data_IF_071145630947
#
_entry.id   IF_071145630947
#
_cell.length_a   1.000
_cell.length_b   1.000
_cell.length_c   1.000
_cell.angle_alpha   90.00
_cell.angle_beta   90.00
_cell.angle_gamma   90.00
#
_symmetry.space_group_name_H-M   'P 1'
#
loop_
_entity.id
_entity.type
_entity.pdbx_description
1 polymer ?
#
# COMPACT_ATOMS: atom_id res chain seq x y z
N UNK A 1 26.94 5.03 -30.70
CA UNK A 1 26.03 4.88 -30.55
C UNK A 1 25.63 4.54 -29.06
N UNK A 2 25.50 4.85 -27.80
CA UNK A 2 25.74 4.41 -26.97
C UNK A 2 24.32 4.04 -26.01
N UNK A 3 23.90 2.94 -25.96
CA UNK A 3 22.11 2.47 -25.26
C UNK A 3 22.65 2.80 -23.90
N UNK A 4 21.68 3.69 -23.63
CA UNK A 4 21.90 4.18 -21.96
C UNK A 4 21.20 2.74 -21.22
N UNK A 5 21.61 1.97 -20.05
CA UNK A 5 21.61 1.25 -18.98
C UNK A 5 20.27 2.25 -17.92
N UNK A 6 18.64 1.53 -17.85
CA UNK A 6 17.79 2.25 -16.97
C UNK A 6 17.96 1.89 -16.05
N UNK A 7 18.44 2.14 -14.55
CA UNK A 7 18.64 1.64 -13.46
C UNK A 7 16.88 1.94 -12.96
N UNK A 8 15.88 0.94 -12.10
CA UNK A 8 14.83 1.08 -11.31
C UNK A 8 15.15 1.18 -10.25
N UNK A 9 14.99 2.45 -9.43
CA UNK A 9 15.03 3.04 -8.37
C UNK A 9 12.88 2.75 -7.98
N UNK A 10 13.44 1.93 -6.91
CA UNK A 10 11.81 1.77 -6.81
C UNK A 10 11.52 2.78 -4.99
N UNK A 11 10.98 3.64 -5.65
CA UNK A 11 10.61 4.97 -4.65
C UNK A 11 8.93 4.75 -4.52
N UNK A 12 8.69 4.07 -3.10
CA UNK A 12 7.13 4.57 -2.53
C UNK A 12 7.40 5.63 -2.13
N UNK A 13 6.60 6.59 -2.77
CA UNK A 13 5.88 7.81 -2.40
C UNK A 13 4.82 8.40 -3.56
N UNK A 14 3.62 7.98 -3.61
CA UNK A 14 2.13 8.26 -4.40
C UNK A 14 2.41 10.02 -4.16
N UNK A 15 2.77 11.00 -5.02
CA UNK A 15 2.92 12.20 -4.51
C UNK A 15 1.01 12.33 -5.48
N UNK A 16 0.06 13.41 -4.78
CA UNK A 16 -0.83 13.87 -5.56
C UNK A 16 -0.28 15.28 -6.16
N UNK A 17 -0.61 15.39 -6.97
CA UNK A 17 -0.27 16.43 -8.19
C UNK A 17 -2.24 16.40 -8.28
N UNK A 18 -2.28 18.03 -7.59
CA UNK A 18 -3.54 18.34 -8.22
C UNK A 18 -3.40 19.80 -8.67
N UNK A 19 -3.72 19.44 -10.17
CA UNK A 19 -3.77 20.65 -11.14
C UNK A 19 -4.84 21.08 -11.46
N UNK A 20 -4.74 22.51 -11.06
CA UNK A 20 -5.99 23.79 -11.45
C UNK A 20 -5.46 24.69 -12.35
N UNK A 21 -6.02 24.73 -12.66
CA UNK A 21 -6.39 26.23 -14.08
C UNK A 21 -6.22 27.01 -13.48
N UNK A 22 -5.87 28.46 -13.54
CA UNK A 22 -6.15 29.62 -13.31
C UNK A 22 -5.79 30.18 -14.54
N UNK A 23 -7.05 30.77 -15.55
CA UNK A 23 -7.20 31.64 -16.54
C UNK A 23 -7.27 33.09 -15.68
N UNK A 24 -6.44 33.90 -15.82
CA UNK A 24 -7.16 35.17 -16.17
C UNK A 24 -6.57 36.70 -15.88
N UNK A 25 -5.84 37.36 -16.48
CA UNK A 25 -5.52 38.61 -17.06
C UNK A 25 -5.97 39.44 -16.41
N UNK A 26 -4.47 40.59 -15.45
CA UNK A 26 -5.05 42.03 -15.75
C UNK A 26 -3.77 42.88 -16.24
N UNK A 27 -4.13 43.43 -16.98
CA UNK A 27 -3.22 44.73 -17.59
C UNK A 27 -2.56 45.35 -16.60
N UNK A 28 -0.88 46.05 -17.27
CA UNK A 28 -0.11 47.02 -17.20
C UNK A 28 -0.67 48.96 -16.75
N UNK A 29 0.13 48.86 -15.82
CA UNK A 29 -0.12 50.40 -16.07
C UNK A 29 1.50 50.91 -15.11
N UNK A 30 2.29 51.08 -15.63
CA UNK A 30 3.34 51.86 -15.12
C UNK A 30 4.15 53.12 -16.43
N UNK A 31 4.29 54.17 -16.37
CA UNK A 31 4.85 55.09 -17.00
C UNK A 31 5.98 55.09 -16.57
N UNK A 32 7.21 55.15 -16.99
CA UNK A 32 8.85 55.31 -16.76
C UNK A 32 8.62 56.90 -16.90
N UNK A 33 9.96 57.81 -15.97
CA UNK A 33 10.62 58.79 -16.35
C UNK A 33 11.25 59.45 -15.38
N UNK A 34 12.86 58.75 -15.34
CA UNK A 34 13.52 59.50 -14.74
C UNK A 34 14.07 60.45 -14.01
N UNK A 35 15.75 60.27 -13.17
CA UNK A 35 16.99 61.10 -12.63
C UNK A 35 16.19 62.68 -12.29
N UNK A 36 16.92 63.08 -10.73
CA UNK A 36 18.26 63.46 -10.98
C UNK A 36 19.06 63.25 -9.87
N UNK A 37 20.21 63.53 -10.02
CA UNK A 37 21.09 63.23 -8.51
C UNK A 37 21.40 64.39 -7.91
N UNK A 38 21.65 64.57 -6.81
CA UNK A 38 23.14 65.20 -6.20
C UNK A 38 23.23 65.24 -5.05
N UNK A 39 24.27 64.88 -4.55
CA UNK A 39 25.34 65.52 -3.48
C UNK A 39 24.35 64.70 -1.57
N UNK A 40 26.17 65.42 -1.41
CA UNK A 40 26.14 64.32 0.28
C UNK A 40 26.56 65.52 0.94
N UNK A 41 26.89 65.29 2.86
CA UNK A 41 26.27 65.04 3.77
C UNK A 41 25.67 66.08 4.79
N UNK A 42 24.77 66.03 5.73
CA UNK A 42 25.67 66.65 6.76
C UNK A 42 24.57 66.16 8.25
N UNK A 43 25.28 65.10 9.08
CA UNK A 43 24.80 64.60 10.12
C UNK A 43 23.66 65.34 11.09
N UNK A 44 22.54 64.29 11.70
CA UNK A 44 21.74 64.62 12.67
C UNK A 44 21.65 63.04 13.41
N UNK A 45 22.20 62.97 14.81
CA UNK A 45 21.78 62.27 15.65
C UNK A 45 20.65 61.80 15.74
N UNK A 46 20.46 60.12 15.83
CA UNK A 46 19.45 58.97 15.40
C UNK A 46 19.52 58.94 17.25
N UNK A 47 18.62 59.19 17.80
CA UNK A 47 18.33 58.57 18.96
C UNK A 47 17.66 56.89 18.93
N UNK A 48 18.56 55.81 18.76
CA UNK A 48 18.61 54.59 18.88
C UNK A 48 17.17 54.07 19.56
N UNK A 49 16.15 54.25 19.12
CA UNK A 49 14.77 53.47 20.23
C UNK A 49 15.34 52.39 19.60
N UNK A 50 15.99 51.43 20.77
CA UNK A 50 16.03 49.65 20.81
C UNK A 50 14.63 49.07 20.52
N UNK A 51 14.17 48.39 19.19
CA UNK A 51 13.20 48.12 18.90
C UNK A 51 13.30 46.95 19.96
N UNK A 52 12.47 46.65 20.25
CA UNK A 52 12.43 45.14 21.15
C UNK A 52 12.00 44.08 19.74
N UNK A 53 12.94 43.14 19.75
CA UNK A 53 12.67 42.29 18.90
C UNK A 53 11.13 41.53 18.14
N UNK A 54 10.47 42.17 17.30
CA UNK A 54 9.15 41.22 17.40
C UNK A 54 9.41 39.92 17.14
N UNK A 55 8.68 39.38 18.50
CA UNK A 55 8.86 37.87 18.61
C UNK A 55 7.76 37.25 17.66
N UNK A 56 8.33 36.57 16.60
CA UNK A 56 8.14 35.60 15.19
C UNK A 56 6.73 35.11 16.03
N UNK A 57 5.62 35.98 14.93
CA UNK A 57 4.12 35.57 15.03
C UNK A 57 3.86 34.18 14.91
N UNK A 58 3.25 33.22 15.60
CA UNK A 58 3.15 31.80 14.42
C UNK A 58 2.69 31.61 13.54
N UNK A 59 3.07 30.76 12.55
CA UNK A 59 2.50 30.64 10.97
C UNK A 59 1.09 30.08 11.51
N UNK A 60 0.39 30.34 10.40
CA UNK A 60 -1.25 29.46 10.81
C UNK A 60 -0.84 27.39 10.68
N UNK A 61 0.66 27.16 9.81
CA UNK A 61 0.61 25.95 10.47
C UNK A 61 1.26 25.22 12.11
N UNK A 62 2.11 26.27 12.29
CA UNK A 62 2.00 26.32 13.70
C UNK A 62 0.94 26.27 15.00
N UNK A 63 0.19 27.14 14.40
CA UNK A 63 -0.97 27.60 14.72
C UNK A 63 -1.73 26.11 15.40
N UNK A 64 -1.65 25.71 14.17
CA UNK A 64 -3.07 24.29 13.86
C UNK A 64 -2.26 23.23 14.52
N UNK A 65 -1.00 23.02 14.21
CA UNK A 65 -0.03 21.84 15.47
C UNK A 65 -0.45 21.79 16.46
N UNK A 66 -0.25 23.54 17.04
CA UNK A 66 -0.37 23.62 18.79
C UNK A 66 -1.62 23.32 19.19
N UNK A 67 -2.50 23.25 18.34
CA UNK A 67 -4.35 22.73 18.36
C UNK A 67 -4.44 21.78 18.23
N UNK A 68 -3.40 21.01 18.14
CA UNK A 68 -3.34 19.38 18.11
C UNK A 68 -2.72 19.10 19.56
N UNK A 69 -1.66 19.69 20.24
CA UNK A 69 -1.02 19.59 21.06
C UNK A 69 -1.82 18.83 22.34
N UNK A 70 -1.22 17.53 22.73
CA UNK A 70 -2.32 16.64 23.43
C UNK A 70 -3.15 15.51 23.08
N UNK A 71 -3.76 16.24 21.63
CA UNK A 71 -5.14 15.03 20.77
C UNK A 71 -4.22 13.59 20.78
N UNK A 72 -4.92 12.89 21.27
CA UNK A 72 -4.69 11.54 20.87
C UNK A 72 -5.64 10.82 20.46
N UNK A 73 -5.72 10.20 19.24
CA UNK A 73 -6.79 9.26 17.90
C UNK A 73 -6.28 7.78 18.64
N UNK A 74 -7.17 6.86 18.64
CA UNK A 74 -6.96 5.62 18.96
C UNK A 74 -8.47 4.52 18.57
N UNK A 75 -8.35 3.84 18.13
CA UNK A 75 -9.04 2.77 17.49
C UNK A 75 -9.33 1.76 19.02
N UNK A 76 -11.08 2.04 19.16
CA UNK A 76 -11.36 1.27 20.24
C UNK A 76 -11.54 -0.06 20.09
N UNK A 77 -12.24 -0.09 18.57
CA UNK A 77 -13.10 -1.34 17.93
C UNK A 77 -12.81 -1.52 16.94
N UNK A 78 -11.95 -2.57 16.65
CA UNK A 78 -11.66 -2.97 15.14
C UNK A 78 -12.67 -3.88 14.65
N UNK A 79 -13.44 -4.71 13.47
CA UNK A 79 -14.17 -5.53 12.45
C UNK A 79 -13.44 -6.41 12.82
N UNK A 80 -13.68 -7.94 12.54
CA UNK A 80 -13.35 -8.84 12.55
C UNK A 80 -12.66 -8.60 10.55
N UNK A 81 -12.00 -9.92 9.85
CA UNK A 81 -11.46 -9.93 8.53
C UNK A 81 -13.20 -10.25 8.44
N UNK A 82 -13.56 -9.79 6.76
CA UNK A 82 -14.37 -9.98 6.23
C UNK A 82 -14.45 -10.70 4.81
N UNK A 83 -15.42 -10.95 3.95
CA UNK A 83 -14.88 -11.61 2.60
C UNK A 83 -15.10 -10.81 1.65
N UNK A 84 -14.38 -10.91 0.39
CA UNK A 84 -15.01 -10.26 -1.06
C UNK A 84 -16.27 -10.19 -1.09
N UNK A 85 -17.05 -8.64 -1.49
CA UNK A 85 -19.09 -9.18 -1.45
C UNK A 85 -19.40 -9.23 -0.33
N UNK A 86 -18.80 -9.02 1.17
CA UNK A 86 -19.48 -9.29 2.14
C UNK A 86 -19.32 -8.11 3.14
N UNK A 87 -20.28 -7.45 3.79
CA UNK A 87 -20.35 -6.71 4.55
C UNK A 87 -19.21 -7.12 5.88
N UNK A 88 -18.37 -6.23 6.86
CA UNK A 88 -18.39 -6.24 8.35
C UNK A 88 -19.18 -6.43 8.97
N UNK A 89 -18.74 -7.36 9.81
CA UNK A 89 -19.84 -7.54 11.01
C UNK A 89 -20.12 -6.81 12.30
N UNK A 90 -19.06 -5.61 12.13
CA UNK A 90 -19.30 -4.63 12.76
C UNK A 90 -18.41 -2.84 12.22
N UNK A 91 -18.93 -1.88 12.73
CA UNK A 91 -17.76 -0.76 12.59
C UNK A 91 -16.89 -0.46 13.30
N UNK A 92 -16.23 0.23 13.08
CA UNK A 92 -14.74 0.91 13.20
C UNK A 92 -15.50 2.20 14.43
N UNK A 93 -14.51 1.96 15.53
CA UNK A 93 -14.57 3.02 16.54
C UNK A 93 -13.79 3.47 17.08
N UNK A 94 -13.20 4.66 16.97
CA UNK A 94 -12.40 5.72 17.03
C UNK A 94 -12.80 6.48 18.03
N UNK A 95 -12.42 7.33 18.89
CA UNK A 95 -11.83 7.94 20.02
C UNK A 95 -10.89 8.62 19.68
N UNK A 96 -11.24 10.09 20.29
CA UNK A 96 -10.43 11.38 20.33
C UNK A 96 -10.37 11.89 21.57
N UNK A 97 -9.19 11.69 22.12
CA UNK A 97 -8.69 12.39 23.67
C UNK A 97 -8.02 13.47 23.61
N UNK A 98 -8.19 14.56 24.95
CA UNK A 98 -7.11 15.42 25.02
C UNK A 98 -6.19 14.81 25.86
N UNK A 99 -5.18 15.81 26.46
CA UNK A 99 -4.15 15.54 27.02
C UNK A 99 -4.20 15.00 28.64
N UNK A 100 -5.79 15.18 28.97
CA UNK A 100 -6.04 14.85 30.08
C UNK A 100 -6.99 13.51 29.98
N UNK A 101 -6.97 13.05 29.16
CA UNK A 101 -7.86 12.08 28.30
C UNK A 101 -9.62 12.22 28.46
N UNK A 102 -9.68 13.13 28.33
CA UNK A 102 -10.97 13.79 28.28
C UNK A 102 -11.46 13.31 26.75
N UNK A 103 -13.12 12.97 26.84
CA UNK A 103 -13.31 13.22 25.04
C UNK A 103 -13.57 14.76 24.65
N UNK A 104 -13.20 14.57 23.42
CA UNK A 104 -13.17 16.10 22.88
C UNK A 104 -14.04 15.86 21.73
N UNK A 105 -14.99 16.64 21.58
CA UNK A 105 -16.12 16.73 21.12
C UNK A 105 -16.26 16.97 19.72
N UNK A 106 -16.84 17.72 18.70
CA UNK A 106 -17.54 18.35 17.71
C UNK A 106 -15.80 18.52 17.29
N UNK A 107 -15.02 17.22 17.22
CA UNK A 107 -13.64 17.60 16.51
C UNK A 107 -13.59 17.15 14.89
N UNK A 108 -13.51 17.38 14.26
CA UNK A 108 -13.40 17.09 12.53
C UNK A 108 -12.13 15.88 12.01
N UNK A 109 -11.92 14.85 12.39
CA UNK A 109 -11.52 13.80 11.56
C UNK A 109 -11.31 12.95 10.05
N UNK A 110 -10.09 12.93 9.62
CA UNK A 110 -9.96 12.55 8.12
C UNK A 110 -9.70 10.96 8.20
N UNK A 111 -10.99 10.13 7.46
CA UNK A 111 -10.30 8.75 7.37
C UNK A 111 -10.10 8.72 6.20
N UNK A 112 -8.97 7.80 6.18
CA UNK A 112 -8.88 7.42 4.76
C UNK A 112 -8.42 5.80 4.32
N UNK A 113 -9.40 5.26 3.63
CA UNK A 113 -9.95 3.98 3.31
C UNK A 113 -10.05 3.35 2.15
N UNK A 114 -9.49 1.98 2.00
CA UNK A 114 -9.40 1.43 0.57
C UNK A 114 -10.75 0.96 0.22
N UNK A 115 -11.12 1.77 -1.34
CA UNK A 115 -12.67 1.71 -1.58
C UNK A 115 -12.95 0.85 -3.23
N UNK A 116 -12.08 0.59 -3.59
CA UNK A 116 -11.61 -0.30 -4.68
C UNK A 116 -9.91 -0.80 -5.13
N UNK A 117 -9.94 -1.50 -5.61
CA UNK A 117 -8.56 -2.26 -6.22
C UNK A 117 -8.55 -2.21 -8.03
N UNK A 118 -7.60 -1.59 -8.75
CA UNK A 118 -7.80 -1.43 -9.98
C UNK A 118 -6.02 -2.53 -10.37
N UNK A 119 -6.36 -3.62 -10.62
CA UNK A 119 -4.75 -4.80 -10.75
C UNK A 119 -4.93 -4.89 -9.26
N UNK A 120 -3.47 -4.49 -8.92
CA UNK A 120 -2.68 -4.43 -7.98
C UNK A 120 -2.86 -3.68 -7.15
N UNK A 121 -3.34 -2.79 -7.57
CA UNK A 121 -3.31 -1.22 -7.31
C UNK A 121 -4.59 -0.75 -5.91
N UNK A 122 -4.28 -0.64 -4.68
CA UNK A 122 -5.49 -0.44 -3.88
C UNK A 122 -5.52 1.30 -4.30
N UNK A 123 -7.03 1.61 -4.43
CA UNK A 123 -7.35 3.00 -4.78
C UNK A 123 -8.52 3.42 -3.19
N UNK A 124 -7.49 4.81 -2.31
CA UNK A 124 -8.02 5.15 -1.51
C UNK A 124 -9.17 5.99 -1.52
N UNK A 125 -10.21 5.91 -0.89
CA UNK A 125 -11.07 7.40 0.06
C UNK A 125 -10.80 7.99 0.68
N UNK A 126 -10.69 9.45 1.08
CA UNK A 126 -11.01 9.89 2.30
C UNK A 126 -12.49 10.69 2.34
N UNK A 127 -12.38 10.13 3.98
CA UNK A 127 -14.20 10.88 4.31
C UNK A 127 -13.85 11.95 5.45
N UNK A 128 -14.39 12.75 5.33
CA UNK A 128 -14.50 13.52 6.87
C UNK A 128 -15.89 13.17 7.61
N UNK A 129 -15.43 13.00 9.22
CA UNK A 129 -16.57 12.84 10.28
C UNK A 129 -16.04 13.47 11.45
N UNK A 130 -17.12 13.90 11.97
CA UNK A 130 -16.84 14.78 13.59
C UNK A 130 -17.39 13.64 14.52
N UNK A 131 -16.46 14.13 16.17
CA UNK A 131 -17.04 13.22 17.15
C UNK A 131 -18.01 13.19 17.65
N UNK A 132 -18.83 12.76 18.28
CA UNK A 132 -20.18 12.93 18.65
C UNK A 132 -19.52 13.22 20.40
N UNK A 133 -20.26 13.16 20.94
CA UNK A 133 -20.66 14.15 22.68
C UNK A 133 -19.50 13.40 23.61
N UNK A 134 -19.69 12.19 23.11
CA UNK A 134 -18.23 11.41 23.49
C UNK A 134 -16.76 11.22 23.24
N UNK A 135 -16.34 12.13 22.31
CA UNK A 135 -15.52 12.06 21.54
C UNK A 135 -15.58 11.07 20.33
N UNK A 136 -16.33 10.25 20.27
CA UNK A 136 -16.29 9.36 19.16
C UNK A 136 -16.80 9.36 17.85
N UNK A 137 -16.23 8.57 16.53
CA UNK A 137 -16.67 8.38 15.50
C UNK A 137 -16.87 6.79 15.22
N UNK A 138 -18.20 6.45 15.14
CA UNK A 138 -18.64 4.97 14.35
C UNK A 138 -18.45 4.99 12.46
N UNK A 139 -17.29 4.28 12.00
CA UNK A 139 -17.27 3.75 10.85
C UNK A 139 -17.35 2.63 10.36
N UNK A 140 -18.97 2.24 9.21
CA UNK A 140 -18.84 1.04 8.82
C UNK A 140 -18.20 1.36 7.34
N UNK A 141 -17.45 0.92 6.77
CA UNK A 141 -17.39 0.35 5.40
C UNK A 141 -18.08 0.17 4.58
N UNK A 142 -18.38 0.63 3.17
CA UNK A 142 -19.31 -0.06 2.50
C UNK A 142 -18.86 -1.80 2.03
N UNK A 143 -19.54 -2.66 1.79
CA UNK A 143 -19.68 -3.64 1.21
C UNK A 143 -18.59 -3.47 0.47
N UNK A 144 -17.42 -4.34 0.59
CA UNK A 144 -15.78 -4.58 -0.40
C UNK A 144 -16.07 -5.35 -1.26
N UNK A 145 -15.52 -4.77 -2.94
CA UNK A 145 -15.91 -5.56 -3.87
C UNK A 145 -14.34 -6.53 -4.29
N UNK A 146 -13.23 -6.25 -3.52
CA UNK A 146 -12.20 -6.30 -3.80
C UNK A 146 -11.53 -6.99 -2.36
N UNK A 147 -10.72 -8.26 -2.64
CA UNK A 147 -9.91 -8.58 -1.20
C UNK A 147 -8.47 -7.50 -1.29
N UNK A 148 -7.57 -7.49 -0.08
CA UNK A 148 -7.32 -6.69 0.76
C UNK A 148 -6.46 -6.41 2.04
N UNK A 149 -5.53 -7.17 2.72
CA UNK A 149 -5.20 -6.99 3.61
C UNK A 149 -3.86 -5.66 4.24
N UNK A 150 -4.73 -4.66 4.59
CA UNK A 150 -4.09 -3.26 5.14
C UNK A 150 -4.15 -2.48 5.87
N UNK A 151 -4.14 -1.09 5.95
CA UNK A 151 -4.48 -0.51 7.14
C UNK A 151 -5.49 0.36 6.94
N UNK A 152 -6.79 1.02 7.11
CA UNK A 152 -7.34 2.23 7.68
C UNK A 152 -6.14 3.36 8.40
N UNK A 153 -6.39 4.50 7.47
CA UNK A 153 -5.75 5.51 8.74
C UNK A 153 -6.86 6.69 9.24
N UNK A 154 -6.56 7.17 10.66
CA UNK A 154 -7.15 8.30 10.82
C UNK A 154 -6.06 8.63 11.27
N UNK A 155 -7.09 10.14 11.08
CA UNK A 155 -6.33 11.76 11.53
C UNK A 155 -7.15 13.33 11.57
N UNK A 156 -6.96 14.18 12.38
CA UNK A 156 -7.53 15.45 12.15
C UNK A 156 -7.49 16.24 11.00
N UNK A 157 -8.69 16.81 11.07
CA UNK A 157 -8.67 16.96 9.30
C UNK A 157 -7.88 18.10 9.16
N UNK A 158 -7.40 18.14 8.09
CA UNK A 158 -6.39 19.31 7.35
C UNK A 158 -7.05 20.40 6.77
N UNK A 159 -7.13 21.56 7.12
CA UNK A 159 -7.75 22.86 6.47
C UNK A 159 -6.73 23.01 5.06
N UNK A 160 -7.89 23.19 3.87
CA UNK A 160 -7.58 23.39 2.67
C UNK A 160 -6.45 24.35 2.24
N UNK A 161 -6.31 25.15 2.98
CA UNK A 161 -5.36 26.21 2.54
C UNK A 161 -3.83 25.74 3.16
N UNK A 162 -3.51 24.61 4.28
CA UNK A 162 -2.66 24.44 4.67
C UNK A 162 -1.60 23.24 4.13
N UNK A 163 -0.01 23.76 3.50
CA UNK A 163 0.62 22.54 2.81
C UNK A 163 1.34 22.28 4.41
N UNK A 164 0.80 21.02 4.91
CA UNK A 164 1.86 20.57 6.03
C UNK A 164 2.03 19.19 5.62
N UNK A 165 3.63 18.76 6.36
CA UNK A 165 4.30 18.45 5.80
C UNK A 165 3.93 16.94 6.36
N UNK A 166 4.22 15.21 5.96
CA UNK A 166 3.21 14.32 6.07
C UNK A 166 3.77 13.97 7.81
N UNK A 167 5.10 14.21 7.32
CA UNK A 167 6.11 13.61 9.07
C UNK A 167 5.61 14.56 10.48
N UNK A 168 5.25 15.55 10.18
CA UNK A 168 4.85 16.44 11.49
C UNK A 168 3.15 15.98 12.01
N UNK A 169 2.42 15.38 11.47
CA UNK A 169 1.09 14.81 11.11
C UNK A 169 1.36 14.12 11.43
N UNK A 170 2.45 12.93 11.54
CA UNK A 170 2.65 11.10 11.78
C UNK A 170 2.05 10.98 13.51
N UNK A 171 2.25 11.69 14.53
CA UNK A 171 1.98 11.30 15.68
C UNK A 171 0.66 11.42 16.18
N UNK A 172 -0.41 12.10 15.24
CA UNK A 172 -1.61 12.33 15.38
C UNK A 172 -2.68 11.44 14.46
N UNK A 173 -1.82 10.53 13.61
CA UNK A 173 -2.41 9.48 13.30
C UNK A 173 -2.75 7.89 13.56
N UNK A 174 -3.94 7.60 13.72
CA UNK A 174 -4.06 6.17 14.61
C UNK A 174 -4.62 4.94 13.27
N UNK A 175 -3.91 3.67 13.29
CA UNK A 175 -4.29 3.16 12.02
C UNK A 175 -5.39 2.01 12.67
N UNK A 176 -5.88 1.65 11.80
CA UNK A 176 -6.35 0.10 12.29
C UNK A 176 -6.38 -1.13 10.75
N UNK A 177 -6.21 -2.06 11.06
CA UNK A 177 -6.48 -3.38 10.16
C UNK A 177 -7.58 -3.68 9.26
N UNK A 178 -7.75 -3.00 8.18
CA UNK A 178 -8.75 -3.44 7.23
C UNK A 178 -8.29 -4.97 6.77
N UNK A 179 -9.06 -5.91 6.52
CA UNK A 179 -8.72 -6.98 6.00
C UNK A 179 -10.12 -7.97 5.65
N UNK A 180 -9.79 -7.81 4.04
CA UNK A 180 -10.96 -8.59 3.20
C UNK A 180 -10.19 -9.71 2.72
N UNK A 181 -10.79 -10.81 2.94
CA UNK A 181 -10.33 -12.01 2.47
C UNK A 181 -11.21 -12.44 0.91
N UNK A 182 -9.86 -13.09 -0.02
CA UNK A 182 -10.34 -13.28 -1.37
C UNK A 182 -11.62 -14.46 -0.65
N UNK A 183 -12.53 -14.77 -1.63
CA UNK A 183 -13.49 -16.16 -1.99
C UNK A 183 -13.21 -17.24 -2.53
N UNK A 184 -11.96 -17.06 -3.19
CA UNK A 184 -10.82 -18.42 -3.22
C UNK A 184 -11.45 -19.84 -2.43
N UNK A 185 -11.38 -19.32 -0.84
CA UNK A 185 -11.64 -21.10 0.03
C UNK A 185 -12.75 -21.12 -0.42
N UNK A 186 -13.80 -20.69 -0.93
CA UNK A 186 -15.30 -21.08 -1.60
C UNK A 186 -15.21 -21.34 -3.02
N UNK A 187 -14.23 -20.80 -3.94
CA UNK A 187 -14.73 -20.76 -5.13
C UNK A 187 -13.75 -21.80 -6.09
N UNK A 188 -12.50 -21.94 -4.74
CA UNK A 188 -11.22 -23.15 -5.14
C UNK A 188 -10.25 -22.63 -6.75
N UNK A 189 -9.96 -22.96 -6.54
CA UNK A 189 -8.40 -22.76 -7.43
C UNK A 189 -7.83 -23.86 -8.49
N UNK A 190 -7.37 -23.81 -9.82
CA UNK A 190 -6.54 -24.43 -10.13
C UNK A 190 -5.06 -23.97 -10.73
N UNK A 191 -4.15 -24.41 -10.22
CA UNK A 191 -2.43 -24.21 -9.76
C UNK A 191 -1.44 -24.89 -11.00
N UNK A 192 -0.83 -23.55 -11.72
CA UNK A 192 0.21 -23.66 -12.31
C UNK A 192 1.34 -22.51 -12.16
N UNK A 193 2.00 -22.95 -10.98
CA UNK A 193 2.94 -22.31 -10.58
C UNK A 193 4.05 -23.33 -10.51
N UNK A 194 5.09 -22.86 -11.08
CA UNK A 194 6.78 -23.59 -11.40
C UNK A 194 7.86 -23.63 -10.65
N UNK A 195 8.15 -24.79 -10.02
CA UNK A 195 9.30 -24.36 -9.39
C UNK A 195 10.43 -24.35 -9.99
N UNK A 196 11.72 -23.50 -9.89
CA UNK A 196 12.90 -24.06 -10.64
C UNK A 196 14.14 -24.78 -10.05
N UNK A 197 15.11 -25.08 -10.59
CA UNK A 197 16.09 -26.12 -9.52
C UNK A 197 17.23 -24.31 -10.19
N UNK A 198 18.36 -24.28 -9.54
CA UNK A 198 19.72 -23.04 -8.93
C UNK A 198 19.77 -23.13 -10.29
N UNK A 199 20.13 -24.35 -11.45
CA UNK A 199 20.62 -24.15 -12.28
C UNK A 199 19.24 -23.51 -13.81
N UNK A 200 18.46 -23.23 -13.49
CA UNK A 200 17.30 -22.52 -14.30
C UNK A 200 16.43 -23.06 -14.75
N UNK A 201 16.36 -24.41 -14.85
CA UNK A 201 15.30 -25.38 -14.99
C UNK A 201 14.34 -25.79 -14.50
N UNK A 202 13.12 -25.53 -14.87
CA UNK A 202 11.72 -26.03 -14.71
C UNK A 202 11.82 -27.71 -14.08
N UNK A 203 11.00 -27.75 -12.78
CA UNK A 203 11.09 -28.96 -12.08
C UNK A 203 9.24 -29.00 -12.17
N UNK A 204 8.85 -28.67 -11.30
CA UNK A 204 7.34 -29.23 -10.77
C UNK A 204 6.18 -28.24 -10.90
N UNK A 205 5.29 -28.18 -10.43
CA UNK A 205 4.23 -27.57 -9.82
C UNK A 205 4.71 -27.45 -8.15
N UNK A 206 4.42 -25.87 -7.73
CA UNK A 206 4.98 -26.00 -6.48
C UNK A 206 3.88 -26.46 -5.62
N UNK A 207 4.44 -27.54 -5.34
CA UNK A 207 4.08 -28.10 -3.67
C UNK A 207 3.69 -27.57 -2.61
N UNK A 208 4.45 -26.73 -2.32
CA UNK A 208 4.25 -26.12 -0.75
C UNK A 208 3.44 -24.88 -1.32
N UNK A 209 3.43 -24.01 -1.68
CA UNK A 209 2.48 -23.24 -1.95
C UNK A 209 0.69 -23.82 -2.19
N UNK A 210 0.76 -24.80 -2.86
CA UNK A 210 -0.66 -25.83 -2.81
C UNK A 210 -1.26 -26.00 -1.60
N UNK A 211 -0.01 -26.79 -0.65
CA UNK A 211 0.03 -27.08 0.40
C UNK A 211 0.10 -25.81 1.50
N UNK A 212 0.01 -25.23 1.50
CA UNK A 212 0.27 -23.15 2.24
C UNK A 212 -1.20 -23.49 1.74
N UNK A 213 -1.78 -23.18 0.94
CA UNK A 213 -3.33 -22.91 0.67
C UNK A 213 -4.12 -23.96 1.39
N UNK A 214 -4.15 -25.03 0.76
CA UNK A 214 -4.75 -26.52 1.73
C UNK A 214 -4.71 -26.18 3.33
N UNK A 215 -3.68 -25.65 4.04
CA UNK A 215 -3.71 -24.97 5.29
C UNK A 215 -4.54 -24.22 5.56
N UNK A 216 -5.06 -23.03 4.47
CA UNK A 216 -5.43 -21.94 4.77
C UNK A 216 -7.10 -22.32 4.19
N UNK A 217 -7.34 -23.88 4.23
CA UNK A 217 -8.70 -23.41 4.09
C UNK A 217 -9.25 -23.75 2.75
N UNK A 218 -8.48 -23.52 1.31
CA UNK A 218 -8.92 -23.68 0.42
C UNK A 218 -8.15 -25.25 -0.34
N UNK A 219 -9.39 -25.71 -0.07
CA UNK A 219 -9.87 -27.71 0.06
C UNK A 219 -9.95 -27.60 -1.83
N UNK A 220 -10.90 -26.66 -2.35
CA UNK A 220 -10.77 -26.71 -3.44
C UNK A 220 -9.96 -26.56 -5.13
N UNK A 221 -8.56 -26.83 -4.27
CA UNK A 221 -7.07 -26.66 -5.33
C UNK A 221 -6.77 -28.06 -5.58
N UNK A 222 -6.16 -27.61 -6.79
CA UNK A 222 -5.56 -28.87 -7.88
C UNK A 222 -4.44 -28.33 -8.57
N UNK A 223 -3.50 -29.06 -9.14
CA UNK A 223 -2.91 -28.83 -10.35
C UNK A 223 -3.82 -28.43 -11.55
N UNK A 224 -3.38 -27.15 -12.70
CA UNK A 224 -3.92 -27.22 -13.29
C UNK A 224 -3.84 -28.50 -14.69
N UNK A 225 -4.80 -28.41 -15.50
CA UNK A 225 -4.95 -29.87 -16.04
C UNK A 225 -3.95 -29.47 -17.29
N UNK A 226 -3.57 -28.54 -17.79
CA UNK A 226 -2.40 -27.96 -18.42
C UNK A 226 -1.19 -28.08 -17.39
N UNK A 227 -0.08 -28.65 -17.13
CA UNK A 227 0.49 -28.29 -16.36
C UNK A 227 1.72 -29.06 -16.66
N UNK A 228 2.14 -28.93 -18.17
CA UNK A 228 3.19 -29.30 -18.15
C UNK A 228 4.69 -28.07 -18.82
N UNK A 229 6.06 -28.51 -19.08
CA UNK A 229 6.99 -27.50 -19.11
C UNK A 229 6.70 -26.62 -20.10
N UNK A 230 6.50 -27.28 -20.95
CA UNK A 230 5.73 -26.56 -22.84
C UNK A 230 5.40 -25.07 -22.55
N UNK A 231 4.42 -25.44 -21.40
CA UNK A 231 3.19 -24.10 -21.25
C UNK A 231 4.21 -22.84 -20.77
N UNK A 232 5.13 -22.95 -19.99
CA UNK A 232 5.72 -22.26 -19.05
C UNK A 232 6.13 -21.38 -19.67
N UNK A 233 6.24 -20.75 -20.97
CA UNK A 233 6.59 -19.56 -21.45
C UNK A 233 5.43 -19.16 -22.42
N UNK A 234 4.20 -20.06 -22.27
CA UNK A 234 3.27 -19.34 -22.96
C UNK A 234 2.97 -18.03 -22.47
N UNK A 235 1.80 -17.13 -23.19
CA UNK A 235 1.60 -16.49 -22.98
C UNK A 235 0.12 -16.53 -21.22
N UNK A 236 -0.26 -15.81 -20.64
CA UNK A 236 -1.15 -16.17 -19.65
C UNK A 236 -2.42 -16.40 -19.99
N UNK A 237 -2.54 -15.94 -21.22
CA UNK A 237 -4.31 -15.54 -21.75
C UNK A 237 -4.13 -17.56 -22.49
N UNK A 238 -2.91 -17.68 -22.91
CA UNK A 238 -3.20 -18.86 -23.53
C UNK A 238 -3.03 -20.33 -22.39
N UNK A 239 -2.45 -20.00 -21.41
CA UNK A 239 -2.83 -21.18 -19.99
C UNK A 239 -3.92 -21.06 -19.81
N UNK A 240 -4.99 -19.94 -19.72
CA UNK A 240 -6.16 -19.39 -19.52
C UNK A 240 -6.70 -20.49 -20.15
N UNK A 241 -7.23 -20.17 -21.73
CA UNK A 241 -7.60 -20.22 -22.58
C UNK A 241 -7.82 -21.88 -22.21
N UNK A 242 -6.15 -22.59 -22.20
CA UNK A 242 -6.05 -24.31 -22.58
C UNK A 242 -6.75 -24.77 -21.26
N UNK A 243 -6.61 -24.11 -20.13
CA UNK A 243 -7.50 -24.76 -19.14
C UNK A 243 -8.82 -24.67 -18.88
N UNK A 244 -9.40 -23.28 -19.32
CA UNK A 244 -10.82 -23.01 -19.20
C UNK A 244 -11.20 -24.07 -20.26
N UNK A 245 -10.42 -24.61 -21.52
CA UNK A 245 -11.13 -25.51 -22.50
C UNK A 245 -11.67 -26.69 -21.34
N UNK A 246 -10.79 -27.13 -20.70
CA UNK A 246 -10.70 -28.44 -20.17
C UNK A 246 -12.03 -28.63 -18.36
N UNK A 247 -11.50 -27.63 -17.26
CA UNK A 247 -12.63 -27.45 -16.31
C UNK A 247 -13.47 -26.58 -16.57
N UNK A 248 -14.21 -25.54 -17.81
CA UNK A 248 -15.00 -24.61 -17.63
C UNK A 248 -14.63 -23.09 -16.52
N UNK A 249 -15.57 -23.44 -15.99
CA UNK A 249 -16.01 -22.56 -14.43
C UNK A 249 -16.03 -22.90 -13.38
N UNK A 250 -15.59 -24.40 -13.51
CA UNK A 250 -15.58 -25.74 -12.43
C UNK A 250 -14.75 -24.69 -10.56
N UNK A 251 -14.16 -24.30 -11.14
CA UNK A 251 -13.17 -23.29 -10.51
C UNK A 251 -13.05 -21.52 -10.77
N UNK A 252 -13.16 -21.19 -9.41
CA UNK A 252 -13.06 -19.51 -9.17
C UNK A 252 -11.86 -18.76 -10.00
N UNK A 253 -10.62 -19.49 -9.93
CA UNK A 253 -9.63 -19.14 -9.89
C UNK A 253 -8.18 -19.72 -10.70
N UNK A 254 -7.80 -19.64 -11.69
CA UNK A 254 -6.49 -19.81 -11.75
C UNK A 254 -5.47 -19.27 -11.65
N UNK A 255 -4.43 -20.08 -10.90
CA UNK A 255 -3.00 -19.42 -10.45
C UNK A 255 -1.71 -19.83 -11.13
N UNK A 256 -1.56 -18.96 -11.67
CA UNK A 256 -0.47 -19.32 -12.27
C UNK A 256 1.17 -18.86 -12.13
N UNK A 257 2.77 -18.88 -12.27
CA UNK A 257 3.61 -18.38 -12.10
C UNK A 257 4.82 -19.24 -11.62
N UNK A 258 5.25 -18.86 -11.01
CA UNK A 258 7.36 -19.16 -10.76
C UNK A 258 7.86 -18.92 -9.72
N UNK A 259 8.38 -19.70 -9.20
CA UNK A 259 9.66 -19.74 -8.14
C UNK A 259 10.56 -20.33 -8.39
N UNK A 260 11.82 -19.24 -8.67
CA UNK A 260 13.22 -19.20 -9.02
C UNK A 260 14.09 -18.96 -7.88
N UNK A 261 15.41 -19.37 -8.05
CA UNK A 261 16.76 -18.77 -7.30
C UNK A 261 16.71 -17.17 -8.13
N UNK A 262 16.68 -16.24 -7.32
CA UNK A 262 16.80 -14.90 -7.68
C UNK A 262 18.55 -14.86 -8.32
N UNK A 263 19.31 -15.59 -7.28
CA UNK A 263 20.72 -15.65 -7.44
C UNK A 263 21.03 -17.03 -6.94
N UNK A 264 22.54 -17.52 -7.72
CA UNK A 264 23.13 -18.39 -6.52
C UNK A 264 23.31 -18.55 -4.62
N UNK A 265 23.09 -19.89 -4.58
CA UNK A 265 23.23 -19.93 -2.85
C UNK A 265 24.56 -19.37 -2.51
N UNK A 266 25.02 -18.45 -1.81
CA UNK A 266 26.30 -17.89 -1.49
C UNK A 266 26.68 -18.61 -0.26
N UNK A 267 27.94 -19.00 -0.21
CA UNK A 267 28.54 -19.52 1.20
C UNK A 267 29.42 -18.37 2.27
N UNK A 268 28.70 -18.34 3.28
CA UNK A 268 29.19 -17.25 4.13
C UNK A 268 30.31 -18.08 5.36
N UNK A 269 30.88 -17.15 6.38
CA UNK A 269 31.60 -17.54 7.51
C UNK A 269 30.45 -18.36 8.43
N UNK A 270 29.09 -18.02 8.30
CA UNK A 270 28.11 -18.28 9.32
C UNK A 270 27.03 -19.56 8.55
N UNK A 271 27.32 -19.88 7.52
CA UNK A 271 26.84 -20.66 6.53
C UNK A 271 26.43 -20.66 5.33
N UNK A 272 25.24 -20.59 4.42
CA UNK A 272 24.65 -20.34 3.38
C UNK A 272 23.60 -19.51 3.56
N UNK A 273 23.26 -18.74 2.55
CA UNK A 273 22.30 -17.64 2.17
C UNK A 273 21.88 -17.96 0.76
N UNK A 274 20.25 -18.04 0.76
CA UNK A 274 19.81 -18.40 -0.06
C UNK A 274 19.06 -17.37 -0.53
N UNK A 275 18.48 -16.96 -1.91
CA UNK A 275 17.57 -15.85 -2.37
C UNK A 275 16.76 -16.58 -3.30
N UNK A 276 15.27 -15.98 -3.39
CA UNK A 276 14.52 -16.91 -3.67
C UNK A 276 13.43 -15.44 -4.22
N UNK A 277 12.52 -15.66 -5.43
CA UNK A 277 11.81 -14.84 -6.28
C UNK A 277 10.56 -15.68 -6.62
N UNK A 278 9.46 -15.26 -6.49
CA UNK A 278 8.00 -15.69 -6.47
C UNK A 278 7.52 -14.54 -7.55
N UNK A 279 7.50 -14.86 -8.79
CA UNK A 279 6.22 -14.15 -9.87
C UNK A 279 5.27 -15.06 -9.77
N UNK A 280 3.89 -14.47 -9.68
CA UNK A 280 2.80 -14.46 -9.33
C UNK A 280 1.77 -13.98 -9.97
N UNK A 281 0.52 -14.55 -10.64
CA UNK A 281 -0.23 -14.08 -11.21
C UNK A 281 -2.00 -15.14 -10.59
N UNK A 282 -3.37 -14.48 -10.94
CA UNK A 282 -3.82 -15.16 -10.53
C UNK A 282 -4.82 -14.54 -11.75
N UNK A 283 -5.55 -15.29 -12.01
CA UNK A 283 -7.17 -14.94 -13.61
C UNK A 283 -8.58 -15.66 -13.15
N UNK A 284 -9.58 -14.46 -12.98
CA UNK A 284 -10.85 -15.08 -12.90
C UNK A 284 -10.92 -16.05 -13.72
N UNK A 285 -11.47 -16.82 -13.68
CA UNK A 285 -11.62 -18.27 -14.66
C UNK A 285 -12.91 -17.67 -15.04
N UNK A 286 -13.94 -16.91 -14.84
CA UNK A 286 -15.53 -16.70 -15.29
C UNK A 286 -15.21 -15.21 -16.37
N UNK A 287 -14.27 -14.50 -15.98
CA UNK A 287 -14.25 -13.11 -16.98
C UNK A 287 -12.50 -13.56 -18.01
N UNK A 288 -11.44 -14.40 -17.27
CA UNK A 288 -10.13 -14.37 -18.12
C UNK A 288 -9.19 -13.39 -17.95
N UNK A 289 -9.77 -12.59 -17.23
CA UNK A 289 -9.10 -11.06 -17.05
C UNK A 289 -7.89 -11.68 -15.38
N UNK A 290 -7.00 -10.70 -15.48
CA UNK A 290 -5.63 -11.17 -15.06
C UNK A 290 -6.34 -9.92 -13.52
N UNK A 291 -6.92 -10.65 -12.38
CA UNK A 291 -6.79 -9.75 -11.38
C UNK A 291 -6.13 -9.56 -10.00
N UNK A 292 -5.00 -9.92 -10.36
CA UNK A 292 -3.56 -10.17 -9.25
C UNK A 292 -2.57 -10.42 -9.99
N UNK A 293 -1.60 -9.78 -9.83
CA UNK A 293 -0.31 -10.27 -10.12
C UNK A 293 0.96 -9.56 -9.28
N UNK A 294 1.61 -10.23 -8.78
CA UNK A 294 2.76 -9.74 -7.69
C UNK A 294 4.13 -10.99 -8.16
N UNK A 295 5.05 -9.75 -7.57
CA UNK A 295 6.40 -10.36 -7.76
C UNK A 295 6.88 -10.51 -5.61
N UNK A 296 7.22 -11.59 -5.22
CA UNK A 296 7.73 -11.57 -4.33
C UNK A 296 9.62 -11.75 -4.02
N UNK A 297 10.11 -11.42 -3.31
CA UNK A 297 11.69 -12.06 -3.28
C UNK A 297 11.62 -12.57 -1.13
N UNK A 298 12.38 -13.30 -1.17
CA UNK A 298 12.83 -13.57 -0.04
C UNK A 298 14.56 -14.28 0.17
N UNK A 299 15.11 -13.73 1.13
CA UNK A 299 16.52 -13.98 1.26
C UNK A 299 16.09 -14.76 2.99
N UNK A 300 17.03 -16.16 3.00
CA UNK A 300 17.25 -16.54 4.52
C UNK A 300 18.35 -17.63 4.15
N UNK A 301 18.66 -17.90 5.64
CA UNK A 301 20.42 -18.45 5.95
C UNK A 301 20.15 -19.68 6.52
N UNK A 302 21.03 -20.44 6.50
CA UNK A 302 20.81 -22.13 7.19
C UNK A 302 22.66 -22.72 6.95
N UNK A 303 22.64 -23.16 7.88
CA UNK A 303 24.07 -23.66 8.85
C UNK A 303 24.52 -25.00 7.57
N UNK A 304 23.52 -24.83 6.50
CA UNK A 304 23.97 -25.66 4.90
C UNK A 304 23.09 -25.12 4.02
N UNK A 305 23.47 -25.79 2.81
CA UNK A 305 22.74 -25.11 1.48
C UNK A 305 21.13 -25.58 1.66
N UNK A 306 21.17 -26.89 1.97
CA UNK A 306 19.67 -27.61 1.91
C UNK A 306 18.61 -26.48 3.32
N UNK A 307 19.60 -26.37 4.21
CA UNK A 307 18.75 -25.69 5.35
C UNK A 307 18.44 -23.94 4.93
N UNK A 308 19.20 -23.43 4.29
CA UNK A 308 19.38 -22.18 3.74
C UNK A 308 18.03 -22.12 2.42
N UNK A 309 18.10 -23.09 1.99
CA UNK A 309 16.72 -23.18 0.61
C UNK A 309 15.76 -23.47 1.26
N UNK A 310 15.65 -24.68 2.05
CA UNK A 310 14.29 -24.66 2.69
C UNK A 310 13.51 -23.42 3.09
N UNK A 311 14.31 -22.95 4.34
CA UNK A 311 14.23 -21.98 5.16
C UNK A 311 13.67 -20.92 4.13
N UNK A 312 14.16 -20.28 3.19
CA UNK A 312 14.16 -19.02 2.25
C UNK A 312 12.45 -19.98 1.56
N UNK A 313 12.03 -21.32 1.28
CA UNK A 313 11.23 -21.76 0.34
C UNK A 313 10.33 -21.37 1.72
N UNK A 314 10.43 -22.09 2.47
CA UNK A 314 9.39 -22.41 3.61
C UNK A 314 8.55 -20.06 4.23
N UNK A 315 9.25 -19.37 4.34
CA UNK A 315 8.86 -17.87 4.58
C UNK A 315 8.70 -17.78 3.15
N UNK A 316 9.04 -17.36 2.44
CA UNK A 316 8.44 -16.91 0.67
C UNK A 316 7.23 -17.99 0.47
N UNK A 317 6.89 -19.35 0.70
CA UNK A 317 5.85 -19.39 0.83
C UNK A 317 4.61 -18.92 1.59
N UNK A 318 5.00 -18.87 2.86
CA UNK A 318 4.10 -17.99 3.66
C UNK A 318 3.80 -16.64 2.86
N UNK A 319 4.70 -16.17 2.53
CA UNK A 319 3.89 -14.83 2.03
C UNK A 319 3.53 -14.54 0.60
N UNK A 320 3.54 -15.66 -0.06
CA UNK A 320 3.06 -16.33 -1.29
C UNK A 320 1.55 -16.22 -1.49
N UNK A 321 1.25 -17.07 -0.23
CA UNK A 321 0.03 -17.60 0.29
C UNK A 321 -1.21 -16.29 0.78
N UNK A 322 -0.24 -15.69 1.62
CA UNK A 322 -0.78 -14.61 2.45
C UNK A 322 -1.13 -13.68 1.21
N UNK A 323 -0.38 -13.45 -0.35
CA UNK A 323 -0.85 -12.84 -1.03
C UNK A 323 -1.54 -12.95 -1.28
N UNK A 324 -1.59 -14.39 -2.19
CA UNK A 324 -3.06 -14.94 -2.97
C UNK A 324 -4.25 -14.85 -2.04
N UNK A 325 -4.19 -14.85 -0.28
CA UNK A 325 -5.71 -14.95 0.14
C UNK A 325 -6.11 -13.88 -0.07
N UNK A 326 -5.17 -12.89 0.29
CA UNK A 326 -5.79 -11.14 0.05
C UNK A 326 -5.58 -10.57 -0.97
N UNK A 327 -4.73 -11.53 -2.38
CA UNK A 327 -4.79 -10.89 -3.40
C UNK A 327 -6.00 -10.70 -4.57
N UNK A 328 -6.33 -11.72 -4.66
CA UNK A 328 -7.81 -12.26 -5.61
C UNK A 328 -8.81 -11.74 -5.09
#
# INVERSE_FOLDING_TARGET
MKKIKRWALSITALLFISSFFVSCATNSTENTVKDIQSDIPQTVNVIEVEEEPAVPQPTPEELFLGNLEGITLKFTKIPGKTKKNKAFSSEYELIVTDKDSNAVSDFEISIVVPVKKDGSILVYNQINLTTDENGSISYMPEVPSFAAKTVIKAFPAIPEDLAIVDSLFEPYVATADFIVESDIVTKGAIMFVFEYTESGKPSKNSYDILSGLRKKGVYLIGNAPISDTDYINASKQKIYKENYNIVGTDYGYLIGGTVKFSAPVEQTEDGYIAKLCADIYGIDMKTGEVIYENTHEMQASGTNWNYAVSNCRDELTKIVVDSIMFGL
#
